data_IF_904331442721
#
_entry.id   IF_904331442721
#
_cell.length_a   1.000
_cell.length_b   1.000
_cell.length_c   1.000
_cell.angle_alpha   90.00
_cell.angle_beta   90.00
_cell.angle_gamma   90.00
#
_symmetry.space_group_name_H-M   'P 1'
#
loop_
_entity.id
_entity.type
_entity.pdbx_description
1 polymer ?
#
# COMPACT_ATOMS: atom_id res chain seq x y z
N UNK A 1 16.15 -4.94 -0.30
CA UNK A 1 16.74 -4.26 0.49
C UNK A 1 17.04 -3.25 -0.43
N UNK A 2 17.63 -2.33 -0.52
CA UNK A 2 17.84 -1.43 -0.80
C UNK A 2 19.92 -1.50 -0.87
N UNK A 3 20.11 -1.82 0.34
CA UNK A 3 21.33 -1.86 1.35
C UNK A 3 21.63 -3.12 -0.05
N UNK A 4 21.07 -4.43 -0.22
CA UNK A 4 21.91 -5.34 -0.84
C UNK A 4 22.09 -4.40 -2.55
N UNK A 5 21.63 -4.00 -2.92
CA UNK A 5 21.70 -3.63 -4.11
C UNK A 5 22.94 -2.67 -4.49
N UNK A 6 23.42 -1.59 -3.31
CA UNK A 6 24.69 -0.70 -3.28
C UNK A 6 25.66 -1.34 -2.95
N UNK A 7 25.43 -2.33 -1.84
CA UNK A 7 26.94 -2.87 -0.94
C UNK A 7 28.00 -3.37 -1.73
N UNK A 8 27.67 -3.10 -2.93
CA UNK A 8 28.96 -3.84 -4.14
C UNK A 8 28.84 -2.76 -4.87
N UNK A 9 28.18 -1.11 -4.84
CA UNK A 9 28.66 -0.12 -5.71
C UNK A 9 29.34 1.27 -5.12
N UNK A 10 30.38 1.35 -6.38
CA UNK A 10 30.55 2.76 -6.22
C UNK A 10 29.96 3.69 -5.54
N UNK A 11 28.74 3.54 -5.81
CA UNK A 11 27.99 4.94 -5.43
C UNK A 11 26.88 4.33 -4.39
N UNK A 12 27.32 3.85 -3.14
CA UNK A 12 26.73 3.52 -1.49
C UNK A 12 27.61 5.07 -0.93
N UNK A 13 28.50 5.58 -1.16
CA UNK A 13 28.60 6.65 -0.46
C UNK A 13 27.74 8.04 -0.76
N UNK A 14 27.41 8.16 -1.86
CA UNK A 14 26.14 9.25 -1.92
C UNK A 14 24.87 8.34 -1.79
N UNK A 15 24.45 7.22 -1.60
CA UNK A 15 23.35 6.78 -1.08
C UNK A 15 23.14 6.42 -0.06
N UNK A 16 24.13 6.46 0.96
CA UNK A 16 24.20 5.77 2.37
C UNK A 16 23.28 6.63 2.88
N UNK A 17 23.42 7.85 3.18
CA UNK A 17 22.63 8.80 3.96
C UNK A 17 21.32 8.97 3.69
N UNK A 18 20.89 8.83 1.90
CA UNK A 18 19.29 8.61 1.86
C UNK A 18 18.83 7.15 2.17
N UNK A 19 19.29 5.88 2.14
CA UNK A 19 19.51 4.61 2.47
C UNK A 19 19.20 4.68 4.07
N UNK A 20 20.13 5.02 4.84
CA UNK A 20 19.89 5.32 6.04
C UNK A 20 18.93 6.51 7.08
N UNK A 21 18.31 7.38 6.35
CA UNK A 21 17.38 7.79 6.46
C UNK A 21 15.89 7.43 6.65
N UNK A 22 15.84 6.24 5.27
CA UNK A 22 14.97 5.49 4.88
C UNK A 22 14.78 4.50 6.24
N UNK A 23 15.83 4.15 6.71
CA UNK A 23 16.02 3.06 7.99
C UNK A 23 15.51 4.03 9.41
N UNK A 24 16.33 5.39 9.65
CA UNK A 24 15.85 6.22 10.54
C UNK A 24 13.84 6.53 10.94
N UNK A 25 13.59 6.87 9.86
CA UNK A 25 11.79 6.46 9.62
C UNK A 25 11.12 5.04 10.37
N UNK A 26 11.87 4.26 9.91
CA UNK A 26 11.19 3.51 10.23
C UNK A 26 11.75 2.68 11.82
N UNK A 27 12.90 2.78 12.34
CA UNK A 27 13.15 2.35 13.52
C UNK A 27 12.79 2.93 14.46
N UNK A 28 12.44 4.73 14.40
CA UNK A 28 11.01 5.33 15.21
C UNK A 28 10.20 4.85 15.03
N UNK A 29 9.36 4.59 14.14
CA UNK A 29 7.92 4.31 14.37
C UNK A 29 7.91 2.83 14.32
N UNK A 30 8.82 1.41 14.44
CA UNK A 30 8.31 1.02 14.59
C UNK A 30 8.90 -0.12 15.32
N UNK A 31 8.18 -1.43 15.74
CA UNK A 31 8.79 -2.22 17.07
C UNK A 31 10.04 -2.84 16.15
N UNK A 32 10.63 -3.93 17.63
CA UNK A 32 11.80 -4.43 17.17
C UNK A 32 10.89 -5.74 16.08
N UNK A 33 9.87 -6.30 16.59
CA UNK A 33 9.25 -7.64 15.79
C UNK A 33 8.55 -7.11 14.97
N UNK A 34 8.21 -6.12 14.52
CA UNK A 34 7.72 -5.29 13.08
C UNK A 34 9.12 -5.32 12.51
N UNK A 35 10.40 -4.62 12.50
CA UNK A 35 11.33 -4.61 11.70
C UNK A 35 11.32 -6.47 11.59
N UNK A 36 11.56 -7.51 12.43
CA UNK A 36 11.67 -8.49 11.31
C UNK A 36 10.50 -9.22 10.70
N UNK A 37 9.25 -8.95 11.51
CA UNK A 37 8.42 -9.10 10.55
C UNK A 37 8.62 -8.69 9.04
N UNK A 38 9.13 -7.48 8.60
CA UNK A 38 9.56 -7.24 7.15
C UNK A 38 10.62 -7.93 6.49
N UNK A 39 11.97 -8.08 7.88
CA UNK A 39 12.75 -8.88 7.13
C UNK A 39 11.99 -11.02 6.52
N UNK A 40 11.37 -10.93 7.63
CA UNK A 40 10.71 -12.74 7.11
C UNK A 40 10.05 -12.75 5.98
N UNK A 41 8.70 -11.75 5.69
CA UNK A 41 8.02 -11.30 4.69
C UNK A 41 8.96 -11.46 3.46
N UNK A 42 10.24 -10.72 3.43
CA UNK A 42 10.64 -10.66 2.18
C UNK A 42 11.91 -11.76 1.98
N UNK A 43 11.84 -12.63 3.01
CA UNK A 43 12.89 -14.29 2.77
C UNK A 43 11.93 -14.98 2.39
N UNK A 44 10.70 -15.04 3.14
CA UNK A 44 9.72 -16.05 2.67
C UNK A 44 9.28 -15.95 1.22
N UNK A 45 9.50 -14.73 0.57
CA UNK A 45 9.32 -14.67 -1.03
C UNK A 45 9.96 -15.84 -1.58
N UNK A 46 11.08 -16.35 -1.05
CA UNK A 46 11.86 -17.16 -1.74
C UNK A 46 11.47 -18.45 -1.82
N UNK A 47 11.32 -19.34 -2.91
CA UNK A 47 11.02 -21.25 -2.88
C UNK A 47 11.58 -21.26 -1.71
N UNK A 48 12.74 -21.26 -1.44
CA UNK A 48 13.41 -21.94 -0.40
C UNK A 48 13.29 -21.76 0.47
N UNK A 49 13.18 -21.08 1.43
CA UNK A 49 12.72 -20.42 2.67
C UNK A 49 11.15 -20.73 2.97
N UNK A 50 10.71 -21.89 3.40
CA UNK A 50 9.18 -22.02 3.82
C UNK A 50 9.25 -22.11 5.40
N UNK A 51 7.90 -21.61 5.84
CA UNK A 51 7.94 -21.29 7.17
C UNK A 51 8.13 -22.53 8.40
N UNK A 52 8.91 -23.56 7.98
CA UNK A 52 9.16 -24.38 8.36
C UNK A 52 10.73 -24.61 8.93
N UNK A 53 11.20 -23.80 7.62
CA UNK A 53 13.05 -23.39 7.96
C UNK A 53 13.21 -21.84 8.31
N UNK A 54 12.00 -21.14 8.09
CA UNK A 54 12.10 -19.90 8.74
C UNK A 54 12.26 -20.40 10.36
N UNK A 55 10.70 -20.85 10.76
CA UNK A 55 11.21 -21.16 12.06
C UNK A 55 12.26 -21.65 12.81
N UNK A 56 12.83 -23.07 12.22
CA UNK A 56 14.13 -23.79 12.39
C UNK A 56 15.40 -22.14 12.72
N UNK A 57 15.33 -21.62 11.70
CA UNK A 57 16.43 -20.74 11.74
C UNK A 57 16.08 -19.63 12.57
N UNK A 58 14.68 -19.15 13.32
CA UNK A 58 14.71 -18.77 14.84
C UNK A 58 14.64 -18.89 15.76
N UNK A 59 14.28 -20.01 15.94
CA UNK A 59 14.97 -20.96 16.86
C UNK A 59 16.38 -21.32 17.44
N UNK A 60 17.23 -21.54 16.40
CA UNK A 60 18.80 -21.37 16.45
C UNK A 60 19.16 -20.11 16.69
N UNK A 61 18.65 -19.00 16.50
CA UNK A 61 18.95 -17.55 16.85
C UNK A 61 18.51 -17.06 18.00
N UNK A 62 17.57 -17.29 18.07
CA UNK A 62 16.36 -16.79 19.41
C UNK A 62 16.55 -18.31 20.94
N UNK A 63 17.25 -19.15 20.72
CA UNK A 63 17.23 -19.94 21.67
C UNK A 63 16.01 -20.55 22.33
N UNK A 64 15.21 -21.38 21.01
CA UNK A 64 13.93 -22.21 20.90
C UNK A 64 12.97 -21.05 21.22
N UNK A 65 13.00 -19.76 20.91
CA UNK A 65 11.74 -19.29 21.03
C UNK A 65 10.77 -18.57 19.43
N UNK A 66 11.60 -19.04 18.23
CA UNK A 66 10.90 -19.24 17.00
C UNK A 66 10.01 -19.18 16.82
N UNK A 67 9.07 -20.07 17.67
CA UNK A 67 7.48 -21.02 17.52
C UNK A 67 6.98 -19.38 18.23
N UNK A 68 7.31 -18.99 19.43
CA UNK A 68 6.89 -17.23 19.81
C UNK A 68 6.62 -16.36 19.10
N UNK A 69 8.10 -16.45 18.53
CA UNK A 69 8.48 -14.95 17.66
C UNK A 69 7.26 -15.10 16.18
N UNK A 70 7.29 -16.16 15.54
CA UNK A 70 6.66 -16.61 14.44
C UNK A 70 5.31 -16.08 14.77
N UNK A 71 4.58 -16.42 15.77
CA UNK A 71 3.07 -16.21 16.49
C UNK A 71 3.48 -14.71 16.31
N UNK A 72 3.73 -13.97 16.94
CA UNK A 72 3.73 -12.58 17.05
C UNK A 72 3.70 -11.62 15.72
N UNK A 73 4.53 -12.13 14.97
CA UNK A 73 4.74 -11.62 13.13
C UNK A 73 3.86 -12.19 12.79
N UNK A 74 2.79 -13.41 12.57
CA UNK A 74 1.87 -13.68 12.28
C UNK A 74 0.42 -12.91 12.41
N UNK A 75 0.54 -12.64 13.74
CA UNK A 75 -0.49 -11.83 14.23
C UNK A 75 -0.42 -10.24 13.78
N UNK A 76 0.47 -9.81 13.80
CA UNK A 76 1.06 -8.22 12.93
C UNK A 76 0.67 -8.59 11.72
N UNK A 77 0.87 -9.86 11.05
CA UNK A 77 0.63 -9.62 9.38
C UNK A 77 -1.03 -9.77 9.10
N UNK A 78 -1.65 -10.56 10.32
CA UNK A 78 -2.86 -11.09 10.03
C UNK A 78 -3.72 -9.62 10.52
N UNK A 79 -3.34 -8.77 10.90
CA UNK A 79 -4.02 -7.22 11.10
C UNK A 79 -3.76 -6.05 10.40
N UNK A 80 -1.96 -6.49 9.89
CA UNK A 80 -1.90 -5.64 8.54
C UNK A 80 -3.08 -5.87 7.74
N UNK A 81 -2.96 -7.49 7.41
CA UNK A 81 -4.15 -8.09 5.83
C UNK A 81 -5.67 -7.00 6.32
N UNK A 82 -6.18 -7.11 7.47
CA UNK A 82 -7.33 -6.83 8.24
C UNK A 82 -7.56 -5.15 7.23
N UNK A 83 -6.76 -4.63 8.12
CA UNK A 83 -6.76 -3.03 7.94
C UNK A 83 -6.24 -3.03 6.30
N UNK A 84 -5.63 -3.62 5.54
CA UNK A 84 -5.54 -3.10 4.24
C UNK A 84 -6.62 -3.53 3.49
N UNK A 85 -7.14 -4.51 3.90
CA UNK A 85 -8.82 -5.48 3.31
C UNK A 85 -9.87 -4.08 3.58
N UNK A 86 -10.00 -3.81 4.76
CA UNK A 86 -10.71 -2.93 5.08
C UNK A 86 -10.72 -1.42 4.42
N UNK A 87 -9.32 -0.88 3.83
CA UNK A 87 -9.23 0.13 3.31
C UNK A 87 -9.49 0.09 1.69
N UNK A 88 -9.12 -1.15 1.56
CA UNK A 88 -9.87 -1.67 -0.21
C UNK A 88 -11.23 -1.86 -0.16
N UNK A 89 -11.97 -2.16 0.60
CA UNK A 89 -13.10 -2.41 0.93
C UNK A 89 -13.79 -1.17 1.38
N UNK A 90 -13.21 -0.39 1.88
CA UNK A 90 -14.42 1.15 1.91
C UNK A 90 -14.06 2.03 0.35
N UNK A 91 -12.75 1.92 0.00
CA UNK A 91 -12.58 2.82 -1.31
C UNK A 91 -13.07 2.14 -2.30
N UNK A 92 -13.54 1.10 -2.41
CA UNK A 92 -14.43 0.12 -3.36
C UNK A 92 -16.00 0.26 -3.23
N UNK A 93 -16.12 1.20 -1.96
CA UNK A 93 -17.73 1.03 -2.11
C UNK A 93 -17.74 2.51 -1.96
N UNK A 94 -17.07 3.44 -2.31
CA UNK A 94 -17.00 4.62 -2.56
C UNK A 94 -16.77 4.92 -4.02
N UNK A 95 -16.62 4.08 -4.48
CA UNK A 95 -15.85 4.56 -5.87
C UNK A 95 -17.62 3.93 -6.96
N UNK A 96 -17.84 3.18 -6.24
CA UNK A 96 -18.98 2.02 -6.56
C UNK A 96 -20.73 3.48 -6.43
N UNK A 97 -20.29 3.70 -5.13
CA UNK A 97 -21.79 4.52 -5.07
C UNK A 97 -21.19 6.29 -6.21
N UNK A 98 -20.16 5.97 -6.05
CA UNK A 98 -20.09 7.72 -7.13
C UNK A 98 -20.62 6.65 -8.41
N UNK A 99 -20.09 5.92 -8.83
CA UNK A 99 -20.63 5.32 -10.41
C UNK A 99 -21.72 5.39 -10.73
N UNK A 100 -22.67 4.61 -9.28
CA UNK A 100 -24.04 4.58 -9.07
C UNK A 100 -24.71 6.01 -9.19
N UNK A 101 -24.23 6.87 -8.83
CA UNK A 101 -24.80 8.25 -8.40
C UNK A 101 -24.76 8.66 -10.51
N UNK A 102 -23.25 8.92 -10.72
CA UNK A 102 -22.97 9.46 -12.14
C UNK A 102 -24.36 9.18 -12.86
N UNK A 103 -24.38 7.40 -13.34
CA UNK A 103 -25.03 6.78 -13.62
C UNK A 103 -26.92 7.24 -13.58
N UNK A 104 -27.06 7.40 -12.31
CA UNK A 104 -28.28 8.17 -12.03
C UNK A 104 -28.25 9.12 -12.46
N UNK A 105 -27.61 10.48 -12.64
CA UNK A 105 -27.53 11.39 -13.22
C UNK A 105 -27.60 11.68 -14.64
N UNK A 106 -26.54 10.98 -14.91
CA UNK A 106 -26.20 11.26 -16.43
C UNK A 106 -26.29 10.57 -17.19
N UNK A 107 -27.30 9.32 -16.82
CA UNK A 107 -27.33 7.85 -17.64
C UNK A 107 -26.21 7.47 -17.88
N UNK A 108 -26.20 6.35 -18.51
CA UNK A 108 -24.73 5.05 -18.85
C UNK A 108 -23.74 6.11 -18.54
N UNK A 109 -22.84 5.35 -17.65
CA UNK A 109 -21.58 6.20 -17.81
C UNK A 109 -20.52 4.76 -18.46
N UNK A 110 -19.21 5.85 -19.17
CA UNK A 110 -18.42 5.17 -20.11
C UNK A 110 -17.77 4.14 -18.56
N UNK A 111 -16.82 2.88 -19.73
CA UNK A 111 -16.33 1.88 -18.08
C UNK A 111 -14.95 2.93 -18.28
N UNK A 112 -14.62 3.58 -18.86
CA UNK A 112 -13.49 4.57 -18.49
C UNK A 112 -13.16 5.02 -17.56
N UNK A 113 -14.71 6.14 -16.77
CA UNK A 113 -14.54 6.85 -15.59
C UNK A 113 -14.92 5.57 -14.76
N UNK A 114 -15.25 4.69 -14.82
CA UNK A 114 -15.36 3.62 -13.06
C UNK A 114 -13.72 2.91 -13.32
N UNK A 115 -13.04 2.59 -14.36
CA UNK A 115 -11.68 2.98 -14.12
C UNK A 115 -11.12 3.75 -13.77
N UNK A 116 -10.98 4.81 -13.75
CA UNK A 116 -10.66 6.03 -13.40
C UNK A 116 -10.77 6.40 -11.75
N UNK A 117 -12.35 6.25 -11.57
CA UNK A 117 -12.30 6.06 -9.73
C UNK A 117 -11.39 5.29 -9.28
N UNK A 118 -11.34 4.01 -9.79
CA UNK A 118 -10.28 2.61 -9.26
C UNK A 118 -9.17 2.75 -8.76
N UNK A 119 -8.50 3.78 -10.22
CA UNK A 119 -7.01 4.36 -10.10
C UNK A 119 -6.53 5.41 -8.69
N UNK A 120 -7.24 6.08 -8.79
CA UNK A 120 -7.23 7.26 -8.15
C UNK A 120 -6.85 7.23 -6.54
N UNK A 121 -5.81 8.18 -5.68
CA UNK A 121 -5.65 8.25 -4.16
C UNK A 121 -7.49 9.01 -4.06
N UNK A 122 -7.63 8.26 -2.28
CA UNK A 122 -9.54 8.46 -1.48
C UNK A 122 -9.49 10.11 -1.94
N UNK A 123 -8.59 11.60 -1.31
CA UNK A 123 -8.73 12.30 -1.75
C UNK A 123 -9.10 12.81 -2.58
N UNK A 124 -8.67 12.48 -4.52
CA UNK A 124 -9.21 12.65 -5.55
C UNK A 124 -10.46 12.49 -5.43
N UNK A 125 -11.01 11.03 -4.87
CA UNK A 125 -12.38 10.62 -4.85
C UNK A 125 -13.39 11.82 -3.88
N UNK A 126 -12.65 12.22 -3.12
CA UNK A 126 -13.62 13.00 -1.85
C UNK A 126 -13.94 14.85 -2.51
N UNK A 127 -12.50 14.91 -3.35
CA UNK A 127 -12.89 16.40 -4.41
C UNK A 127 -13.86 16.16 -5.25
N UNK A 128 -13.76 15.07 -6.00
CA UNK A 128 -14.85 14.34 -7.27
C UNK A 128 -15.88 14.27 -6.89
N UNK A 129 -16.18 13.45 -5.24
CA UNK A 129 -17.49 13.65 -4.79
C UNK A 129 -18.30 14.99 -4.57
N UNK A 130 -17.55 15.51 -4.04
CA UNK A 130 -17.55 17.37 -3.70
C UNK A 130 -18.12 18.06 -5.06
N UNK A 131 -17.73 17.70 -6.02
CA UNK A 131 -17.41 18.65 -7.50
C UNK A 131 -18.51 17.79 -8.13
N UNK A 132 -18.93 16.45 -8.07
CA UNK A 132 -20.38 15.46 -8.67
C UNK A 132 -21.18 16.66 -8.22
N UNK A 133 -22.15 16.96 -6.95
CA UNK A 133 -22.80 17.92 -6.81
C UNK A 133 -23.31 18.77 -7.62
N UNK A 134 -22.29 19.74 -8.15
CA UNK A 134 -22.15 21.21 -8.91
C UNK A 134 -22.51 20.53 -10.50
N UNK A 135 -21.86 19.24 -10.84
CA UNK A 135 -21.68 19.33 -12.25
C UNK A 135 -23.90 19.30 -12.99
N UNK A 136 -23.51 19.73 -13.77
CA UNK A 136 -24.79 19.57 -14.61
C UNK A 136 -24.49 18.75 -16.27
N UNK A 137 -23.76 18.19 -16.36
CA UNK A 137 -23.51 17.41 -17.15
C UNK A 137 -22.47 16.07 -17.31
N UNK A 138 -22.05 14.82 -18.07
CA UNK A 138 -20.42 14.78 -17.91
C UNK A 138 -20.09 15.29 -18.56
N UNK A 139 -19.87 16.27 -19.27
CA UNK A 139 -18.96 17.23 -19.43
C UNK A 139 -18.03 17.92 -18.68
N UNK A 140 -18.57 18.07 -17.85
CA UNK A 140 -18.58 18.79 -16.34
C UNK A 140 -17.55 17.91 -15.48
N UNK A 141 -17.44 16.29 -15.91
CA UNK A 141 -16.46 15.90 -14.93
C UNK A 141 -15.48 15.82 -16.20
N UNK A 142 -15.38 15.43 -17.52
CA UNK A 142 -14.15 15.85 -18.32
C UNK A 142 -13.44 16.75 -17.90
N UNK A 143 -14.31 17.99 -17.59
CA UNK A 143 -13.43 19.30 -17.49
C UNK A 143 -13.13 19.36 -16.30
N UNK A 144 -13.63 18.86 -15.23
CA UNK A 144 -12.95 18.62 -14.00
C UNK A 144 -11.40 17.63 -14.13
N UNK A 145 -11.94 16.44 -14.35
CA UNK A 145 -10.82 15.55 -14.48
C UNK A 145 -9.67 16.29 -14.87
N UNK A 146 -9.73 16.70 -16.23
CA UNK A 146 -8.41 17.57 -16.71
C UNK A 146 -7.64 18.25 -15.78
N UNK A 147 -8.55 19.64 -15.34
CA UNK A 147 -8.18 20.27 -14.35
C UNK A 147 -7.54 19.50 -13.01
N UNK A 148 -7.74 18.47 -12.92
CA UNK A 148 -7.45 18.17 -11.32
C UNK A 148 -6.36 16.66 -10.94
N UNK A 149 -6.39 16.52 -12.57
CA UNK A 149 -5.34 14.72 -12.83
C UNK A 149 -4.78 15.39 -13.44
N UNK A 150 -4.59 16.20 -14.16
CA UNK A 150 -3.10 16.69 -15.11
C UNK A 150 -2.44 17.25 -14.49
N UNK A 151 -2.58 17.91 -13.52
CA UNK A 151 -1.85 18.89 -12.59
C UNK A 151 -1.32 18.43 -11.41
N UNK A 152 -1.46 16.82 -11.14
CA UNK A 152 -0.69 15.97 -10.40
C UNK A 152 0.15 15.34 -11.15
N UNK A 153 0.58 15.24 -12.06
CA UNK A 153 1.35 14.69 -12.57
C UNK A 153 3.21 15.38 -12.58
#
# INVERSE_FOLDING_TARGET
>A
LLIMKYIFSDELDNKLADILSLWADVIQQKSTIDLLGVVLEYIGTNKFCDDDFLKENLDKAFKNKGEEIMHSVADKWINKGITIGEKKAEKKGETKILAYLFEERFGKVPQQIKKQFNQVDDKLIEDLTRSFLSFNSINDYYLWWDKHYSARQ
#
